data_IF_752007559251
#
_entry.id   IF_752007559251
#
_cell.length_a   1.000
_cell.length_b   1.000
_cell.length_c   1.000
_cell.angle_alpha   90.00
_cell.angle_beta   90.00
_cell.angle_gamma   90.00
#
_symmetry.space_group_name_H-M   'P 1'
#
loop_
_entity.id
_entity.type
_entity.pdbx_description
1 polymer ?
#
# COMPACT_ATOMS: atom_id res chain seq x y z
N UNK A 1 -5.40 -2.35 6.18
CA UNK A 1 -6.17 -1.76 5.91
C UNK A 1 -7.61 -2.61 6.09
N UNK A 2 -8.65 -1.72 6.44
CA UNK A 2 -9.75 -2.69 6.95
C UNK A 2 -11.02 -1.81 5.84
N UNK A 3 -10.51 -1.39 5.04
CA UNK A 3 -11.57 -0.99 4.13
C UNK A 3 -12.40 0.06 4.66
N UNK A 4 -13.48 0.86 3.68
CA UNK A 4 -14.16 1.97 4.28
C UNK A 4 -14.89 1.43 5.76
N UNK A 5 -14.98 2.03 6.69
CA UNK A 5 -16.06 1.85 7.74
C UNK A 5 -17.70 2.02 7.11
N UNK A 6 -18.38 1.40 8.03
CA UNK A 6 -19.74 1.23 7.39
C UNK A 6 -20.48 2.65 7.29
N UNK A 7 -20.51 4.16 7.89
CA UNK A 7 -20.81 5.43 7.72
C UNK A 7 -20.00 6.30 5.71
N UNK A 8 -18.32 5.22 5.45
CA UNK A 8 -17.77 5.72 4.81
C UNK A 8 -18.36 4.85 3.52
N UNK A 9 -18.94 3.74 3.79
CA UNK A 9 -19.23 2.71 2.39
C UNK A 9 -20.77 3.22 2.49
N UNK A 10 -21.74 3.23 3.51
CA UNK A 10 -22.52 4.27 3.30
C UNK A 10 -22.96 5.77 2.31
N UNK A 11 -21.81 6.20 2.50
CA UNK A 11 -21.21 7.38 1.71
C UNK A 11 -21.38 7.17 0.28
N UNK A 12 -20.59 5.69 -0.37
CA UNK A 12 -20.42 5.40 -1.50
C UNK A 12 -18.68 5.03 -2.06
N UNK A 13 -17.82 5.10 -0.23
CA UNK A 13 -16.90 4.95 -0.47
C UNK A 13 -16.35 3.34 -0.63
N UNK A 14 -15.67 3.11 -1.87
CA UNK A 14 -15.27 1.73 -2.11
C UNK A 14 -13.41 1.61 -1.92
N UNK A 15 -13.20 0.30 -1.63
CA UNK A 15 -11.54 -0.34 -2.11
C UNK A 15 -11.59 -0.84 -2.68
N UNK A 16 -10.52 -1.72 -3.66
CA UNK A 16 -10.36 -2.26 -4.95
C UNK A 16 -9.47 -3.46 -4.11
N UNK A 17 -8.77 -2.83 -3.17
CA UNK A 17 -8.22 -4.30 -2.30
C UNK A 17 -8.89 -5.61 -1.70
N UNK A 18 -8.17 -6.52 -2.00
CA UNK A 18 -8.80 -7.57 -1.22
C UNK A 18 -9.23 -7.37 0.44
N UNK A 19 -10.73 -7.92 0.69
CA UNK A 19 -10.68 -8.04 2.25
C UNK A 19 -10.03 -8.69 2.74
N UNK A 20 -8.64 -8.49 3.59
CA UNK A 20 -8.01 -9.18 3.95
C UNK A 20 -8.52 -10.40 4.61
N UNK A 21 -7.68 -11.67 4.81
CA UNK A 21 -8.29 -12.58 5.42
C UNK A 21 -7.47 -12.02 6.97
N UNK A 22 -7.48 -12.99 7.99
CA UNK A 22 -7.22 -12.73 9.46
C UNK A 22 -5.20 -11.95 9.73
N UNK A 23 -5.13 -11.29 8.50
CA UNK A 23 -3.86 -10.88 8.64
C UNK A 23 -3.59 -9.32 7.56
N UNK A 24 -3.52 -8.21 8.35
CA UNK A 24 -3.51 -6.98 7.58
C UNK A 24 -1.87 -7.07 6.92
N UNK A 25 -2.02 -5.90 5.70
CA UNK A 25 -0.26 -5.67 5.23
C UNK A 25 0.37 -5.14 6.53
N UNK A 26 1.78 -5.53 6.37
CA UNK A 26 2.84 -4.92 7.31
C UNK A 26 3.61 -3.95 6.61
N UNK A 27 4.09 -3.17 7.05
CA UNK A 27 4.87 -1.82 6.43
C UNK A 27 6.43 -2.16 7.23
N UNK A 28 7.22 -2.53 6.45
CA UNK A 28 8.93 -2.34 7.03
C UNK A 28 9.20 -1.35 5.89
N UNK A 29 10.46 -0.57 7.05
CA UNK A 29 11.67 0.72 6.42
C UNK A 29 12.55 -0.38 6.18
N UNK A 30 13.01 0.07 4.58
CA UNK A 30 14.42 -0.55 3.91
C UNK A 30 14.83 0.47 4.18
N UNK A 31 16.07 0.12 4.57
CA UNK A 31 17.43 1.09 5.00
C UNK A 31 18.07 1.59 3.88
N UNK A 32 17.40 2.69 3.04
CA UNK A 32 18.10 3.51 1.85
C UNK A 32 19.12 4.16 2.22
N UNK A 33 20.51 4.44 1.09
CA UNK A 33 21.07 5.34 1.38
C UNK A 33 20.69 6.75 1.58
N UNK A 34 21.30 7.73 1.48
CA UNK A 34 20.83 9.35 1.94
C UNK A 34 20.48 9.29 0.70
N UNK A 35 19.63 9.01 -0.34
CA UNK A 35 18.37 9.28 -0.91
C UNK A 35 17.12 8.71 -0.68
N UNK A 36 16.27 9.38 0.08
CA UNK A 36 15.24 8.84 0.64
C UNK A 36 14.37 7.81 1.14
N UNK A 37 13.74 7.92 1.77
CA UNK A 37 13.03 6.97 2.70
C UNK A 37 12.74 5.92 1.81
N UNK A 38 13.05 4.30 1.65
CA UNK A 38 12.20 3.43 1.40
C UNK A 38 11.20 2.24 2.22
N UNK A 39 10.39 2.19 1.47
CA UNK A 39 9.45 1.68 2.18
C UNK A 39 8.89 0.30 1.62
N UNK A 40 8.49 -0.77 2.29
CA UNK A 40 8.19 -2.44 1.55
C UNK A 40 6.88 -2.40 2.80
N UNK A 41 5.80 -2.95 1.79
CA UNK A 41 4.06 -3.55 1.95
C UNK A 41 4.54 -4.88 2.04
N UNK A 42 4.54 -5.76 3.02
CA UNK A 42 4.20 -7.23 2.27
C UNK A 42 2.57 -7.40 2.67
N UNK A 43 1.94 -7.34 1.89
CA UNK A 43 0.58 -7.89 1.51
C UNK A 43 0.56 -9.66 1.40
N UNK A 44 -0.60 -9.85 2.43
CA UNK A 44 -1.13 -11.57 3.23
C UNK A 44 -1.26 -12.26 1.43
N UNK A 45 -1.60 -10.94 0.35
CA UNK A 45 -2.68 -11.50 -0.70
C UNK A 45 -1.61 -11.52 -1.89
N UNK A 46 -1.91 -11.83 -2.98
CA UNK A 46 -1.26 -12.14 -4.87
C UNK A 46 -1.45 -10.12 -5.04
N UNK A 47 -0.51 -9.78 -5.30
CA UNK A 47 -0.33 -8.54 -5.66
C UNK A 47 -0.42 -8.45 -7.58
N UNK A 48 0.05 -9.32 -8.36
CA UNK A 48 0.54 -9.40 -9.95
C UNK A 48 -0.89 -9.02 -10.31
N UNK A 49 -2.28 -8.75 -10.26
CA UNK A 49 -3.57 -8.32 -10.86
C UNK A 49 -3.84 -7.61 -10.35
N UNK A 50 -3.83 -6.50 -8.78
CA UNK A 50 -4.00 -5.47 -8.17
C UNK A 50 -4.83 -4.99 -9.19
N UNK A 51 -5.98 -3.88 -9.65
CA UNK A 51 -5.88 -2.78 -10.06
C UNK A 51 -4.87 -1.48 -9.57
N UNK A 52 -4.74 -0.99 -10.51
CA UNK A 52 -3.43 0.24 -10.19
C UNK A 52 -4.15 1.20 -9.62
N UNK A 53 -5.59 1.38 -9.10
CA UNK A 53 -6.35 2.15 -8.25
C UNK A 53 -6.02 1.35 -6.48
N UNK A 54 -6.03 0.16 -6.35
CA UNK A 54 -5.35 -0.95 -5.46
C UNK A 54 -4.27 -0.93 -5.40
N UNK A 55 -3.30 -0.68 -5.69
CA UNK A 55 -1.52 -0.35 -5.94
C UNK A 55 -1.47 0.66 -5.38
N UNK A 56 -2.54 1.83 -5.90
CA UNK A 56 -1.92 3.68 -5.44
C UNK A 56 -2.43 3.66 -4.21
N UNK A 57 -3.62 2.72 -3.48
CA UNK A 57 -4.20 2.96 -2.49
C UNK A 57 -3.23 2.46 -1.31
N UNK A 58 -2.32 1.40 -1.29
CA UNK A 58 -1.42 0.84 -0.82
C UNK A 58 -0.10 1.47 -0.73
N UNK A 59 0.52 2.32 -1.83
CA UNK A 59 1.46 3.22 -1.79
C UNK A 59 1.46 4.68 -1.03
N UNK A 60 0.19 4.95 -1.43
CA UNK A 60 -0.02 6.27 -0.44
C UNK A 60 -0.33 6.48 0.85
N UNK A 61 -0.92 5.11 1.02
CA UNK A 61 -1.02 5.04 2.25
C UNK A 61 -0.31 4.67 3.52
N UNK A 62 0.86 3.90 2.64
CA UNK A 62 2.53 3.85 3.44
C UNK A 62 3.35 5.01 3.58
N UNK A 63 3.33 5.45 2.16
CA UNK A 63 4.00 6.85 2.42
C UNK A 63 3.71 7.75 3.61
N UNK A 64 2.62 8.54 3.18
CA UNK A 64 2.01 8.94 4.25
C UNK A 64 1.53 8.89 5.38
N UNK A 65 1.43 7.72 6.45
CA UNK A 65 1.81 7.17 7.16
C UNK A 65 3.55 7.48 8.19
N UNK A 66 4.33 7.06 7.09
CA UNK A 66 5.55 7.29 7.40
C UNK A 66 5.92 9.05 7.36
N UNK A 67 6.21 9.27 6.26
CA UNK A 67 6.68 11.15 6.26
C UNK A 67 5.14 11.76 5.56
N UNK A 68 4.60 13.28 6.18
CA UNK A 68 3.45 14.10 5.49
C UNK A 68 3.73 14.75 4.05
N UNK A 69 4.86 14.02 3.87
CA UNK A 69 5.25 14.93 2.59
C UNK A 69 4.75 13.54 1.09
N UNK A 70 4.52 12.21 1.66
CA UNK A 70 4.03 11.67 0.43
C UNK A 70 5.10 10.48 -0.28
N UNK A 71 6.57 11.59 0.17
CA UNK A 71 7.98 11.16 -1.09
C UNK A 71 8.79 9.67 -0.68
N UNK A 72 7.96 9.17 -0.12
CA UNK A 72 8.84 7.49 0.23
C UNK A 72 8.42 6.55 -1.02
N UNK A 73 9.72 6.51 -1.40
CA UNK A 73 9.68 4.87 -2.73
C UNK A 73 9.00 3.73 -1.83
N UNK A 74 8.37 3.37 -2.45
CA UNK A 74 7.33 2.44 -1.81
C UNK A 74 6.95 0.64 -2.68
N UNK A 75 7.62 -0.20 -2.56
CA UNK A 75 7.40 -1.60 -2.88
C UNK A 75 6.40 -2.62 -2.75
N UNK A 76 5.68 -2.81 -2.88
CA UNK A 76 4.46 -3.86 -2.54
C UNK A 76 5.30 -5.22 -3.05
N UNK A 77 4.90 -6.07 -1.77
CA UNK A 77 5.72 -7.19 -2.23
C UNK A 77 4.13 -8.42 -1.86
N UNK A 78 3.47 -9.21 -2.36
CA UNK A 78 2.59 -10.27 -2.15
C UNK A 78 3.32 -11.81 -2.37
N UNK A 79 2.34 -12.50 -1.96
CA UNK A 79 2.85 -14.22 -2.27
C UNK A 79 3.39 -14.90 -3.65
N UNK A 80 2.80 -13.74 -4.63
CA UNK A 80 2.92 -14.11 -6.36
C UNK A 80 4.22 -12.94 -6.93
N UNK A 81 4.62 -12.48 -6.12
CA UNK A 81 5.97 -11.44 -6.47
C UNK A 81 5.96 -10.72 -6.01
N UNK A 82 6.71 -9.30 -6.70
CA UNK A 82 6.61 -8.17 -6.03
C UNK A 82 6.82 -7.20 -7.04
N UNK A 83 6.08 -6.05 -6.94
CA UNK A 83 5.49 -4.90 -7.95
C UNK A 83 6.67 -3.98 -8.20
N UNK A 84 6.99 -3.22 -8.82
CA UNK A 84 7.94 -1.97 -9.29
C UNK A 84 7.68 -1.65 -8.34
N UNK A 85 9.35 -0.57 -7.17
CA UNK A 85 8.81 0.63 -6.75
C UNK A 85 7.73 1.59 -7.30
N UNK A 86 7.28 2.43 -6.79
CA UNK A 86 5.93 3.46 -6.80
C UNK A 86 6.02 4.60 -5.69
N UNK A 87 5.89 5.85 -6.37
CA UNK A 87 5.90 6.91 -5.21
C UNK A 87 4.05 7.27 -5.11
N UNK A 88 3.80 7.99 -4.30
CA UNK A 88 2.27 8.73 -4.39
C UNK A 88 1.97 9.92 -5.21
N UNK A 89 2.36 10.04 -6.61
CA UNK A 89 2.69 10.99 -7.19
C UNK A 89 2.43 10.63 -8.51
N UNK A 90 2.33 9.07 -8.62
CA UNK A 90 1.87 8.41 -10.24
C UNK A 90 0.63 8.10 -10.18
#
# INVERSE_FOLDING_TARGET
LAGPGPEEAAAGATTALPRGGTRAPRVETERSGPSAPALRIKAPFPVGNLPETAVRQLVCTAAYAHHPTGRAEVTVAGPDGTLPAARCED
#
